data_IF_892152067379
#
_entry.id   IF_892152067379
#
_cell.length_a   1.000
_cell.length_b   1.000
_cell.length_c   1.000
_cell.angle_alpha   90.00
_cell.angle_beta   90.00
_cell.angle_gamma   90.00
#
_symmetry.space_group_name_H-M   'P 1'
#
loop_
_entity.id
_entity.type
_entity.pdbx_description
1 polymer ?
#
# COMPACT_ATOMS: atom_id res chain seq x y z
N UNK A 1 -52.84 15.71 0.21
CA UNK A 1 -51.28 15.12 0.91
C UNK A 1 -50.78 15.62 1.75
N UNK A 2 -50.71 15.54 3.26
CA UNK A 2 -50.43 16.27 3.96
C UNK A 2 -48.80 15.66 3.98
N UNK A 3 -47.49 16.24 3.40
CA UNK A 3 -46.21 16.00 3.76
C UNK A 3 -45.57 15.96 5.13
N UNK A 4 -45.69 14.95 5.83
CA UNK A 4 -45.30 14.86 7.36
C UNK A 4 -44.33 15.24 7.73
N UNK A 5 -44.28 15.76 9.29
CA UNK A 5 -42.92 16.69 9.60
C UNK A 5 -41.30 15.50 9.94
N UNK A 6 -41.82 14.23 9.52
CA UNK A 6 -40.85 13.10 9.51
C UNK A 6 -39.91 13.64 8.00
N UNK A 7 -41.21 14.01 7.31
CA UNK A 7 -40.34 13.94 5.97
C UNK A 7 -39.85 14.60 5.54
N UNK A 8 -40.01 16.15 6.10
CA UNK A 8 -39.20 17.21 6.11
C UNK A 8 -37.80 17.38 6.96
N UNK A 9 -37.90 16.69 8.27
CA UNK A 9 -37.15 16.39 8.97
C UNK A 9 -35.68 15.47 8.27
N UNK A 10 -36.15 14.61 7.49
CA UNK A 10 -35.55 13.44 6.85
C UNK A 10 -34.59 14.93 5.28
N UNK A 11 -35.20 15.31 4.95
CA UNK A 11 -34.92 16.32 3.78
C UNK A 11 -34.25 17.82 4.22
N UNK A 12 -34.16 17.73 5.71
CA UNK A 12 -33.17 18.87 6.49
C UNK A 12 -31.89 18.33 6.73
N UNK A 13 -31.50 17.15 7.32
CA UNK A 13 -30.83 16.67 7.57
C UNK A 13 -29.89 16.06 6.12
N UNK A 14 -29.83 16.40 4.89
CA UNK A 14 -29.01 16.17 3.78
C UNK A 14 -27.82 17.17 4.07
N UNK A 15 -26.70 17.23 4.73
CA UNK A 15 -25.43 17.59 4.10
C UNK A 15 -25.37 17.20 2.54
N UNK A 16 -25.51 18.42 1.75
CA UNK A 16 -25.13 18.29 0.59
C UNK A 16 -23.51 17.67 0.25
N UNK A 17 -24.50 16.86 -0.71
CA UNK A 17 -23.20 15.69 -0.92
C UNK A 17 -22.17 16.41 -1.83
N UNK A 18 -20.94 15.83 -1.06
CA UNK A 18 -19.68 16.89 -1.71
C UNK A 18 -19.79 16.26 -3.53
N UNK A 19 -18.99 17.13 -4.23
CA UNK A 19 -18.09 17.50 -5.34
C UNK A 19 -17.36 15.98 -5.62
N UNK A 20 -16.30 16.06 -4.45
CA UNK A 20 -14.99 14.92 -4.53
C UNK A 20 -15.31 13.80 -3.52
N UNK A 21 -15.01 13.08 -3.62
CA UNK A 21 -15.03 12.12 -2.51
C UNK A 21 -13.32 11.27 -2.72
N UNK A 22 -12.60 11.22 -1.99
CA UNK A 22 -11.19 10.41 -1.86
C UNK A 22 -11.75 9.19 -1.19
N UNK A 23 -11.62 8.19 -2.09
CA UNK A 23 -11.24 6.57 -1.80
C UNK A 23 -9.94 6.18 -1.43
N UNK A 24 -9.24 5.87 -0.05
CA UNK A 24 -8.03 6.06 -0.08
C UNK A 24 -8.21 4.66 0.54
N UNK A 25 -7.64 3.17 0.00
CA UNK A 25 -6.95 2.11 0.50
C UNK A 25 -6.70 1.94 1.76
N UNK A 26 -6.46 1.55 2.65
CA UNK A 26 -5.99 1.99 3.62
C UNK A 26 -5.75 0.30 4.68
N UNK A 27 -4.73 0.22 5.17
CA UNK A 27 -4.42 -0.95 6.18
C UNK A 27 -2.64 -0.83 6.90
N UNK A 28 -3.30 -0.71 8.21
CA UNK A 28 -1.64 -0.90 9.10
C UNK A 28 -0.10 0.48 8.24
N UNK A 29 -0.87 1.78 8.34
CA UNK A 29 0.10 2.55 7.65
C UNK A 29 0.08 3.97 8.59
N UNK A 30 0.25 4.04 9.93
CA UNK A 30 0.00 4.72 10.95
C UNK A 30 0.38 6.29 10.60
N UNK A 31 1.88 5.92 9.79
CA UNK A 31 2.68 7.10 9.49
C UNK A 31 2.40 7.99 8.26
N UNK A 32 1.81 7.04 7.20
CA UNK A 32 1.17 7.21 5.77
C UNK A 32 -0.12 8.40 6.17
N UNK A 33 -1.01 7.50 7.05
CA UNK A 33 -2.34 8.12 7.23
C UNK A 33 -2.06 9.72 7.74
N UNK A 34 -1.03 9.57 9.20
CA UNK A 34 -0.88 11.11 9.91
C UNK A 34 -0.63 12.36 9.23
N UNK A 35 0.14 12.17 7.69
CA UNK A 35 0.71 12.60 6.88
C UNK A 35 -0.28 13.18 5.55
N UNK A 36 -1.20 12.05 5.43
CA UNK A 36 -2.16 12.11 4.35
C UNK A 36 -3.26 13.43 4.98
N UNK A 37 -3.52 12.91 5.94
CA UNK A 37 -4.45 13.43 6.53
C UNK A 37 -4.29 14.87 6.92
N UNK A 38 -3.19 15.49 7.05
CA UNK A 38 -2.50 16.65 7.62
C UNK A 38 -2.59 17.63 5.98
N UNK A 39 -2.12 16.87 5.24
CA UNK A 39 -1.46 17.13 3.88
C UNK A 39 -2.96 18.03 2.89
N UNK A 40 -3.54 16.85 2.82
CA UNK A 40 -5.30 16.83 1.65
C UNK A 40 -5.60 18.38 2.57
N UNK A 41 -6.19 18.20 3.42
CA UNK A 41 -6.35 20.07 3.34
C UNK A 41 -6.47 21.45 2.69
N UNK A 42 -4.69 21.10 2.68
CA UNK A 42 -4.10 22.45 2.43
C UNK A 42 -4.67 22.40 1.06
N UNK A 43 -4.21 21.23 -0.22
CA UNK A 43 -4.27 20.59 -1.43
C UNK A 43 -5.75 20.64 -1.98
N UNK A 44 -6.35 21.16 -0.95
CA UNK A 44 -7.51 20.92 -0.74
C UNK A 44 -8.56 22.14 -0.91
N UNK A 45 -8.02 23.41 -0.22
CA UNK A 45 -8.37 24.63 0.30
C UNK A 45 -9.42 25.55 -0.77
N UNK A 46 -9.17 24.97 -2.10
CA UNK A 46 -9.82 25.59 -2.99
C UNK A 46 -11.33 24.78 -3.58
N UNK A 47 -11.38 23.66 -3.08
CA UNK A 47 -12.69 23.41 -3.29
C UNK A 47 -13.71 23.67 -2.62
N UNK A 48 -13.68 24.60 -1.69
CA UNK A 48 -14.55 25.39 -0.85
C UNK A 48 -15.00 24.05 0.23
N UNK A 49 -14.77 23.65 1.11
CA UNK A 49 -15.07 22.30 1.90
C UNK A 49 -16.24 21.32 1.67
N UNK A 50 -16.20 21.15 -0.24
CA UNK A 50 -16.79 20.44 -1.31
C UNK A 50 -16.42 19.02 -1.75
N UNK A 51 -15.52 18.58 -0.66
CA UNK A 51 -14.80 16.97 -0.11
C UNK A 51 -15.18 16.17 0.65
N UNK A 52 -14.85 15.12 0.58
CA UNK A 52 -14.82 13.86 1.98
C UNK A 52 -13.64 13.28 1.15
N UNK A 53 -12.84 12.36 2.67
CA UNK A 53 -12.14 11.40 2.23
C UNK A 53 -12.27 10.08 3.39
N UNK A 54 -12.41 9.34 2.64
CA UNK A 54 -12.81 7.81 3.18
C UNK A 54 -11.24 6.76 3.25
N UNK A 55 -10.45 6.64 4.38
CA UNK A 55 -9.63 5.74 4.45
C UNK A 55 -10.75 4.60 4.61
N UNK A 56 -10.76 3.59 3.63
CA UNK A 56 -11.64 2.54 3.66
C UNK A 56 -10.06 1.09 3.69
N UNK A 57 -10.61 1.07 5.77
CA UNK A 57 -10.06 0.03 6.09
C UNK A 57 -10.13 -1.56 6.35
N UNK A 58 -9.81 -1.91 5.63
CA UNK A 58 -9.86 -3.78 5.74
C UNK A 58 -8.76 -4.08 7.00
N UNK A 59 -10.05 -4.27 7.67
CA UNK A 59 -9.37 -4.75 9.31
C UNK A 59 -9.37 -6.44 9.65
N UNK A 60 -9.81 -7.00 8.08
CA UNK A 60 -9.47 -8.95 8.46
C UNK A 60 -8.33 -8.82 8.38
N UNK A 61 -7.77 -9.99 8.49
CA UNK A 61 -6.38 -10.50 8.74
C UNK A 61 -5.97 -11.08 7.37
N UNK A 62 -6.71 -11.97 6.24
CA UNK A 62 -6.35 -11.91 4.89
C UNK A 62 -5.35 -11.12 4.52
N UNK A 63 -4.21 -11.60 2.70
CA UNK A 63 -4.00 -10.42 1.96
C UNK A 63 -4.68 -9.49 2.15
N UNK A 64 -4.31 -7.81 1.77
CA UNK A 64 -4.53 -6.83 1.47
C UNK A 64 -5.22 -6.64 -0.17
N UNK A 65 -6.88 -6.64 0.02
CA UNK A 65 -6.83 -6.50 -1.22
C UNK A 65 -7.25 -4.95 -2.02
N UNK A 66 -6.34 -4.54 -2.46
CA UNK A 66 -6.17 -3.46 -2.66
C UNK A 66 -7.60 -2.88 -3.50
N UNK A 67 -7.87 -3.45 -4.48
CA UNK A 67 -8.69 -3.69 -5.40
C UNK A 67 -10.33 -3.30 -4.90
N UNK A 68 -10.65 -4.69 -3.88
CA UNK A 68 -11.63 -5.05 -3.15
C UNK A 68 -11.78 -3.51 -2.44
N UNK A 69 -11.15 -3.11 -1.85
CA UNK A 69 -11.36 -1.80 -0.72
C UNK A 69 -11.38 -0.75 -1.08
N UNK A 70 -10.58 -0.33 -2.65
CA UNK A 70 -11.71 0.53 -2.90
C UNK A 70 -12.79 0.32 -3.90
N UNK A 71 -13.09 -0.35 -3.95
CA UNK A 71 -14.76 -0.64 -4.02
C UNK A 71 -15.97 -0.83 -3.57
N UNK A 72 -15.26 -1.49 -2.32
CA UNK A 72 -16.43 -1.09 -0.42
C UNK A 72 -16.36 0.12 -0.65
N UNK A 73 -14.77 1.14 -0.69
CA UNK A 73 -15.36 2.51 -0.50
C UNK A 73 -16.31 3.27 -1.56
N UNK A 74 -16.46 2.73 -2.25
CA UNK A 74 -17.31 3.73 -3.11
C UNK A 74 -18.89 3.09 -2.89
N UNK A 75 -18.96 1.80 -2.58
CA UNK A 75 -20.39 1.10 -2.26
C UNK A 75 -20.63 1.95 -0.67
N UNK A 76 -19.75 1.92 -0.05
CA UNK A 76 -19.96 2.95 1.59
C UNK A 76 -20.82 4.47 1.22
N UNK A 77 -19.84 5.11 0.25
CA UNK A 77 -20.24 6.63 -0.14
C UNK A 77 -21.45 6.52 -1.22
N UNK A 78 -22.08 5.64 -1.96
CA UNK A 78 -22.93 4.94 -2.67
C UNK A 78 -24.01 4.65 -2.14
N UNK A 79 -23.99 4.46 -0.93
CA UNK A 79 -25.04 3.86 0.20
C UNK A 79 -25.63 4.89 1.26
N UNK A 80 -24.62 6.02 1.31
CA UNK A 80 -24.63 7.68 2.41
C UNK A 80 -24.80 8.46 1.35
N UNK A 81 -24.53 8.35 0.00
CA UNK A 81 -25.73 9.41 -1.09
C UNK A 81 -25.92 9.08 -2.19
N UNK A 82 -27.39 7.82 -1.56
CA UNK A 82 -27.96 7.09 -2.75
C UNK A 82 -28.58 8.06 -4.29
N UNK A 83 -28.93 9.32 -4.08
CA UNK A 83 -29.33 9.99 -5.29
C UNK A 83 -28.53 10.82 -5.91
N UNK A 84 -26.85 11.09 -5.03
CA UNK A 84 -26.10 11.95 -5.64
C UNK A 84 -24.88 11.58 -6.13
N UNK A 85 -24.70 10.36 -5.39
CA UNK A 85 -23.16 9.50 -6.08
C UNK A 85 -22.83 9.35 -7.30
N UNK A 86 -23.85 9.33 -8.28
CA UNK A 86 -23.51 9.33 -9.92
C UNK A 86 -22.90 10.19 -10.11
N UNK A 87 -23.30 11.51 -9.94
CA UNK A 87 -22.27 12.52 -10.46
C UNK A 87 -21.42 13.61 -9.56
N UNK A 88 -20.82 12.08 -8.10
CA UNK A 88 -19.62 12.98 -7.40
C UNK A 88 -18.60 12.00 -7.84
N UNK A 89 -17.23 12.96 -7.94
CA UNK A 89 -16.44 12.58 -8.71
C UNK A 89 -15.69 11.72 -7.52
N UNK A 90 -15.00 10.47 -7.57
CA UNK A 90 -14.17 9.70 -6.89
C UNK A 90 -13.23 9.71 -7.28
N UNK A 91 -12.01 10.08 -5.83
CA UNK A 91 -10.79 9.88 -6.58
C UNK A 91 -10.43 8.68 -5.33
N UNK A 92 -9.67 7.85 -6.46
CA UNK A 92 -8.81 6.83 -5.91
C UNK A 92 -7.40 6.83 -5.97
N UNK A 93 -7.08 7.19 -4.21
CA UNK A 93 -5.86 7.87 -4.27
C UNK A 93 -4.87 6.78 -3.42
N UNK A 94 -3.64 6.37 -3.74
CA UNK A 94 -2.83 5.46 -2.94
C UNK A 94 -2.53 6.19 -1.85
N UNK A 95 -2.54 6.19 -0.42
CA UNK A 95 -2.16 6.28 0.97
C UNK A 95 -0.52 6.81 1.08
N UNK A 96 0.15 6.39 -0.19
CA UNK A 96 1.73 6.56 0.18
C UNK A 96 2.15 7.22 -1.02
N UNK A 97 1.04 8.78 -1.91
CA UNK A 97 1.01 9.62 -2.68
C UNK A 97 0.42 10.61 -2.55
N UNK A 98 0.95 11.89 -2.22
CA UNK A 98 0.35 13.00 -2.13
C UNK A 98 1.09 13.74 -3.73
N UNK A 99 0.39 14.93 -3.52
CA UNK A 99 0.77 15.47 -5.24
C UNK A 99 1.42 16.86 -4.16
N UNK A 100 2.69 17.53 -4.91
CA UNK A 100 3.11 18.75 -3.97
C UNK A 100 2.54 19.95 -3.65
N UNK A 101 1.32 20.10 -4.13
CA UNK A 101 0.42 21.26 -4.02
C UNK A 101 -0.81 21.27 -4.97
N UNK A 102 -1.67 21.82 -4.39
CA UNK A 102 -3.17 22.09 -5.78
C UNK A 102 -3.09 21.98 -6.99
N UNK A 103 -1.92 20.99 -7.65
CA UNK A 103 -1.65 20.70 -8.92
C UNK A 103 -2.89 20.01 -10.08
N UNK A 104 -3.73 19.75 -8.85
CA UNK A 104 -4.89 18.64 -9.84
C UNK A 104 -6.00 19.37 -9.71
N UNK A 105 -6.58 19.62 -11.16
CA UNK A 105 -8.35 19.48 -11.11
C UNK A 105 -8.86 18.37 -11.00
N UNK A 106 -9.11 17.69 -9.32
CA UNK A 106 -9.93 16.46 -9.58
C UNK A 106 -11.17 16.37 -9.94
N UNK A 107 -11.93 17.11 -10.82
CA UNK A 107 -13.46 17.16 -10.60
C UNK A 107 -13.30 16.43 -12.49
N UNK A 108 -13.70 15.01 -11.94
CA UNK A 108 -14.66 14.45 -13.76
C UNK A 108 -15.82 14.83 -14.11
N UNK A 109 -15.77 14.99 -15.35
CA UNK A 109 -17.09 14.83 -15.80
C UNK A 109 -17.40 13.47 -16.50
N UNK A 110 -18.89 13.41 -16.57
CA UNK A 110 -19.27 12.11 -17.36
C UNK A 110 -18.48 11.62 -18.53
N UNK A 111 -18.05 10.10 -18.52
CA UNK A 111 -17.16 9.67 -20.01
C UNK A 111 -16.07 9.87 -19.97
N UNK A 112 -15.38 10.95 -19.03
CA UNK A 112 -14.00 10.85 -19.18
C UNK A 112 -13.23 10.41 -17.56
N UNK A 113 -12.70 9.76 -17.47
CA UNK A 113 -11.35 9.42 -16.44
C UNK A 113 -9.98 10.15 -16.26
N UNK A 114 -9.79 10.84 -15.24
CA UNK A 114 -8.55 11.16 -15.24
C UNK A 114 -7.55 10.84 -14.21
N UNK A 115 -6.29 10.39 -15.17
CA UNK A 115 -5.07 9.88 -14.58
C UNK A 115 -4.01 11.19 -13.86
N UNK A 116 -3.92 10.89 -12.81
CA UNK A 116 -2.73 12.11 -12.59
C UNK A 116 -1.58 11.63 -12.23
N UNK A 117 -1.03 10.23 -11.43
CA UNK A 117 0.29 10.06 -10.99
C UNK A 117 0.23 8.24 -11.21
N UNK A 118 1.19 7.65 -12.08
CA UNK A 118 1.20 6.61 -11.84
C UNK A 118 2.10 5.96 -13.35
N UNK A 119 1.96 5.03 -13.67
CA UNK A 119 2.05 4.50 -15.12
C UNK A 119 1.05 4.63 -16.31
N UNK A 120 1.39 4.70 -17.41
CA UNK A 120 0.42 5.04 -18.93
C UNK A 120 0.11 3.74 -19.19
N UNK A 121 0.24 2.52 -18.82
CA UNK A 121 -0.46 0.98 -19.17
C UNK A 121 -1.60 0.80 -17.76
N UNK A 122 -1.46 1.64 -16.74
CA UNK A 122 -2.31 1.53 -15.60
C UNK A 122 -2.82 2.67 -14.79
N UNK A 123 -4.03 2.49 -14.58
CA UNK A 123 -5.08 3.35 -13.79
C UNK A 123 -4.75 3.19 -12.09
N UNK A 124 -3.14 3.41 -12.17
CA UNK A 124 -2.92 3.38 -10.71
C UNK A 124 -2.67 4.79 -9.79
N UNK A 125 -2.21 4.78 -8.59
CA UNK A 125 -1.47 5.96 -8.02
C UNK A 125 -2.89 6.99 -7.75
N UNK A 126 -3.09 7.56 -8.51
CA UNK A 126 -4.48 8.87 -8.41
C UNK A 126 -5.03 9.11 -9.60
N UNK A 127 -6.18 8.53 -9.36
CA UNK A 127 -7.22 8.30 -10.21
C UNK A 127 -8.42 9.00 -9.74
N UNK A 128 -9.51 9.93 -11.18
CA UNK A 128 -10.87 10.34 -10.83
C UNK A 128 -11.82 10.12 -12.10
N UNK A 129 -12.81 9.90 -11.46
CA UNK A 129 -13.91 9.75 -12.60
C UNK A 129 -15.25 9.81 -12.06
N UNK A 130 -16.45 9.61 -12.42
CA UNK A 130 -17.76 10.46 -11.86
C UNK A 130 -18.10 8.62 -11.18
N UNK A 131 -19.06 8.69 -10.22
CA UNK A 131 -19.77 7.74 -9.76
C UNK A 131 -20.05 6.62 -10.59
N UNK A 132 -21.17 7.41 -12.00
CA UNK A 132 -21.87 6.67 -12.44
C UNK A 132 -20.76 5.81 -13.37
N UNK A 133 -19.31 6.88 -14.18
CA UNK A 133 -18.91 5.68 -14.76
C UNK A 133 -18.17 4.88 -14.27
N UNK A 134 -17.82 5.18 -12.88
CA UNK A 134 -17.01 3.64 -11.91
C UNK A 134 -17.85 2.45 -11.96
N UNK A 135 -19.36 2.59 -11.59
CA UNK A 135 -20.73 1.69 -11.70
C UNK A 135 -19.95 1.10 -13.03
N UNK A 136 -20.37 1.96 -14.07
CA UNK A 136 -20.58 1.34 -15.54
C UNK A 136 -19.39 0.43 -15.77
N UNK A 137 -18.27 0.07 -15.69
CA UNK A 137 -17.44 -0.78 -15.74
C UNK A 137 -17.09 -1.97 -14.84
N UNK A 138 -18.08 -2.19 -13.48
CA UNK A 138 -18.21 -2.84 -12.22
C UNK A 138 -17.09 -2.57 -11.16
N UNK A 139 -16.03 -1.40 -11.60
CA UNK A 139 -14.82 -1.06 -10.58
C UNK A 139 -13.64 -1.79 -10.86
N UNK A 140 -13.07 -2.28 -9.44
CA UNK A 140 -11.47 -2.71 -9.92
C UNK A 140 -11.73 -4.17 -9.58
N UNK A 141 -11.03 -4.78 -10.20
CA UNK A 141 -11.20 -6.37 -9.64
C UNK A 141 -10.87 -6.53 -8.27
N UNK A 142 -10.83 -7.73 -7.63
CA UNK A 142 -10.81 -8.13 -6.27
C UNK A 142 -9.71 -8.66 -6.00
N UNK A 143 -8.59 -8.63 -6.69
CA UNK A 143 -7.21 -9.24 -6.67
C UNK A 143 -6.92 -9.25 -5.38
N UNK A 144 -5.87 -10.80 -4.64
CA UNK A 144 -5.62 -10.59 -3.13
C UNK A 144 -4.18 -10.59 -3.18
N UNK A 145 -3.63 -10.60 -4.54
CA UNK A 145 -2.36 -10.51 -4.71
C UNK A 145 -1.80 -9.09 -4.86
N UNK A 146 -0.56 -8.71 -4.84
CA UNK A 146 0.02 -7.16 -5.65
C UNK A 146 -0.15 -6.79 -6.81
N UNK A 147 -0.90 -5.93 -7.66
CA UNK A 147 -0.51 -5.48 -8.79
C UNK A 147 -2.04 -6.42 -10.00
N UNK A 148 -2.06 -5.65 -10.83
CA UNK A 148 -2.83 -6.29 -12.26
C UNK A 148 -4.43 -5.51 -12.17
N UNK A 149 -4.47 -5.41 -11.02
CA UNK A 149 -6.18 -4.20 -10.45
C UNK A 149 -6.31 -3.25 -10.80
N UNK A 150 -5.04 -2.38 -11.33
CA UNK A 150 -4.86 -0.92 -12.12
C UNK A 150 -5.56 -1.42 -13.52
N UNK A 151 -4.59 -2.30 -14.02
CA UNK A 151 -4.35 -2.61 -15.63
C UNK A 151 -5.70 -2.46 -16.04
N UNK A 152 -6.60 -4.09 -15.45
CA UNK A 152 -8.07 -4.41 -15.46
C UNK A 152 -8.96 -3.57 -15.03
N UNK A 153 -9.24 -2.15 -14.09
CA UNK A 153 -9.67 -1.25 -14.31
C UNK A 153 -9.21 -0.25 -15.82
N UNK A 154 -8.25 -0.02 -16.02
CA UNK A 154 -7.75 0.77 -17.13
C UNK A 154 -8.83 0.26 -18.61
N UNK A 155 -8.50 -1.04 -19.38
CA UNK A 155 -8.98 -2.20 -19.93
C UNK A 155 -10.42 -2.12 -20.28
N UNK A 156 -11.17 -1.72 -18.84
CA UNK A 156 -12.65 -1.95 -18.31
C UNK A 156 -13.09 -0.71 -18.92
N UNK A 157 -12.20 0.72 -18.29
CA UNK A 157 -12.72 2.39 -18.91
C UNK A 157 -12.43 2.11 -20.26
N UNK A 158 -11.57 1.68 -21.13
CA UNK A 158 -11.82 1.33 -22.48
C UNK A 158 -12.87 0.59 -23.19
N UNK A 159 -13.06 -0.16 -22.73
CA UNK A 159 -14.14 -1.35 -23.20
C UNK A 159 -15.03 -0.78 -23.30
N UNK A 160 -15.92 -0.04 -21.82
CA UNK A 160 -16.76 0.95 -22.11
C UNK A 160 -17.17 2.08 -22.96
N UNK A 161 -15.96 2.63 -23.26
CA UNK A 161 -15.86 3.87 -23.98
C UNK A 161 -15.51 5.31 -23.15
N UNK A 162 -15.42 5.13 -22.44
CA UNK A 162 -14.62 5.70 -21.42
C UNK A 162 -13.09 6.71 -21.81
N UNK A 163 -13.16 8.24 -21.91
CA UNK A 163 -11.66 8.80 -22.53
C UNK A 163 -10.92 8.74 -21.36
N UNK A 164 -9.62 8.25 -21.76
CA UNK A 164 -8.86 8.32 -20.32
C UNK A 164 -8.00 9.48 -20.87
N UNK A 165 -8.12 10.60 -19.73
CA UNK A 165 -7.24 12.14 -19.17
C UNK A 165 -5.97 11.75 -18.79
N UNK A 166 -4.89 11.95 -19.96
CA UNK A 166 -3.48 12.31 -18.95
C UNK A 166 -3.32 14.01 -18.83
N UNK A 167 -3.96 14.88 -19.36
CA UNK A 167 -3.32 16.31 -19.62
C UNK A 167 -2.59 16.58 -18.21
N UNK A 168 -2.56 16.20 -17.13
CA UNK A 168 -2.09 16.69 -16.05
C UNK A 168 -1.58 15.27 -14.90
N UNK A 169 -1.01 14.41 -16.25
CA UNK A 169 -0.42 13.48 -15.52
C UNK A 169 0.70 13.55 -15.15
N UNK A 170 1.54 12.62 -14.09
CA UNK A 170 3.10 12.66 -13.73
C UNK A 170 3.38 11.35 -13.49
N UNK A 171 4.57 10.74 -13.85
CA UNK A 171 5.18 9.26 -13.89
C UNK A 171 5.76 8.90 -12.34
N UNK A 172 5.66 7.73 -12.19
CA UNK A 172 6.77 7.47 -11.22
C UNK A 172 8.14 8.20 -10.91
N UNK A 173 8.44 8.88 -9.66
CA UNK A 173 9.30 9.48 -9.56
C UNK A 173 9.30 10.76 -9.78
N UNK A 174 8.49 11.46 -10.08
CA UNK A 174 8.14 13.17 -10.15
C UNK A 174 8.58 13.64 -9.08
N UNK A 175 9.11 14.72 -9.03
CA UNK A 175 9.02 15.49 -8.22
C UNK A 175 7.94 16.04 -7.05
N UNK A 176 6.96 16.20 -8.22
CA UNK A 176 5.62 17.23 -7.78
C UNK A 176 4.67 15.94 -7.16
N UNK A 177 4.89 14.83 -6.61
CA UNK A 177 4.55 14.16 -6.21
C UNK A 177 5.23 13.75 -5.16
N UNK A 178 5.21 13.11 -4.16
CA UNK A 178 5.56 13.03 -2.86
C UNK A 178 4.90 11.74 -2.49
N UNK A 179 6.14 10.80 -2.88
CA UNK A 179 5.69 9.16 -2.52
C UNK A 179 6.67 8.56 -1.12
N UNK A 180 5.41 7.84 -0.69
CA UNK A 180 6.11 7.72 0.61
C UNK A 180 6.94 5.72 0.23
N UNK A 181 7.58 5.35 1.05
CA UNK A 181 8.30 4.42 0.50
C UNK A 181 7.58 3.06 1.56
N UNK A 182 7.01 2.16 0.54
CA UNK A 182 6.47 1.03 1.15
C UNK A 182 6.50 -0.43 1.13
N UNK A 183 8.33 -0.87 1.56
CA UNK A 183 8.93 -1.88 1.11
C UNK A 183 9.30 -2.37 -0.22
N UNK A 184 10.39 -3.27 -0.07
CA UNK A 184 10.78 -4.06 -1.41
C UNK A 184 9.80 -5.40 -1.63
N UNK A 185 8.99 -6.09 -0.14
CA UNK A 185 8.42 -7.19 -0.54
C UNK A 185 7.02 -6.93 -0.83
N UNK A 186 6.01 -7.74 -1.68
CA UNK A 186 5.25 -7.62 -2.25
C UNK A 186 4.63 -9.02 -2.45
N UNK A 187 3.43 -9.65 -1.89
CA UNK A 187 2.58 -10.75 -1.87
C UNK A 187 1.98 -10.59 -3.03
N UNK A 188 2.53 -11.85 -3.98
CA UNK A 188 2.12 -12.06 -4.89
C UNK A 188 1.10 -13.40 -5.15
N UNK A 189 0.76 -13.50 -6.73
CA UNK A 189 -0.35 -14.24 -7.05
C UNK A 189 -0.03 -14.99 -8.36
N UNK A 190 0.44 -15.99 -9.02
CA UNK A 190 0.66 -16.60 -10.18
C UNK A 190 -0.41 -16.23 -11.49
N UNK A 191 -1.59 -16.56 -10.56
CA UNK A 191 -2.57 -16.68 -11.56
C UNK A 191 -3.07 -15.06 -12.02
N UNK A 192 -2.92 -14.07 -10.63
CA UNK A 192 -3.49 -12.77 -11.02
C UNK A 192 -2.54 -12.21 -13.09
N UNK A 193 -1.84 -12.57 -13.03
CA UNK A 193 -1.39 -12.00 -14.70
C UNK A 193 -2.85 -12.44 -15.44
N UNK A 194 -2.59 -13.53 -15.59
CA UNK A 194 -3.83 -14.53 -16.57
C UNK A 194 -5.32 -14.25 -15.75
N UNK A 195 -5.69 -14.07 -14.91
CA UNK A 195 -6.73 -13.49 -14.42
C UNK A 195 -6.90 -11.96 -15.24
N UNK A 196 -6.10 -11.08 -15.08
CA UNK A 196 -6.02 -9.77 -15.88
C UNK A 196 -5.94 -9.66 -17.32
N UNK A 197 -5.07 -10.67 -17.41
CA UNK A 197 -5.53 -10.48 -18.99
C UNK A 197 -6.57 -11.13 -19.92
N UNK A 198 -7.43 -11.94 -19.27
CA UNK A 198 -8.51 -12.85 -20.09
C UNK A 198 -10.02 -11.78 -18.28
N UNK A 199 -9.75 -11.10 -18.42
CA UNK A 199 -10.86 -10.26 -17.43
C UNK A 199 -12.18 -10.43 -18.09
N UNK A 200 -13.15 -11.09 -17.48
CA UNK A 200 -14.21 -11.12 -17.95
C UNK A 200 -15.57 -9.93 -17.61
N UNK A 201 -14.92 -9.32 -17.09
CA UNK A 201 -15.53 -8.66 -16.23
C UNK A 201 -17.00 -8.93 -15.26
N UNK A 202 -17.03 -10.03 -14.46
CA UNK A 202 -17.39 -10.62 -13.57
C UNK A 202 -17.08 -10.07 -11.98
N UNK A 203 -15.81 -10.50 -12.00
CA UNK A 203 -15.17 -9.95 -10.65
C UNK A 203 -15.32 -8.40 -10.28
N UNK A 204 -15.64 -7.48 -9.03
CA UNK A 204 -16.16 -6.21 -8.94
C UNK A 204 -17.06 -5.99 -7.65
N UNK A 205 -17.59 -4.86 -8.54
CA UNK A 205 -18.64 -4.25 -7.43
C UNK A 205 -19.36 -5.57 -7.00
N UNK A 206 -19.82 -6.18 -8.20
CA UNK A 206 -21.38 -6.94 -8.17
C UNK A 206 -21.03 -7.82 -7.69
N UNK A 207 -19.91 -8.73 -7.23
CA UNK A 207 -19.41 -10.22 -6.53
C UNK A 207 -19.26 -9.57 -5.17
N UNK A 208 -19.10 -8.70 -4.73
CA UNK A 208 -19.17 -8.20 -3.44
C UNK A 208 -20.23 -8.65 -2.63
N UNK A 209 -20.06 -9.59 -1.21
CA UNK A 209 -20.66 -10.31 -0.91
C UNK A 209 -20.83 -10.67 0.58
N UNK A 210 -21.74 -10.78 1.74
CA UNK A 210 -21.19 -10.69 2.88
C UNK A 210 -20.91 -9.92 3.74
N UNK A 211 -20.69 -8.93 3.00
CA UNK A 211 -19.72 -7.12 3.26
C UNK A 211 -20.58 -6.81 4.76
N UNK A 212 -19.54 -6.49 5.14
CA UNK A 212 -20.12 -5.84 7.14
C UNK A 212 -19.15 -4.77 6.87
N UNK A 213 -19.67 -3.38 7.30
CA UNK A 213 -18.42 -2.28 7.20
C UNK A 213 -19.37 -1.16 8.29
N UNK A 214 -18.71 -0.59 8.80
CA UNK A 214 -18.81 0.73 9.72
C UNK A 214 -18.70 2.16 9.08
N UNK A 215 -18.93 3.34 8.99
CA UNK A 215 -18.19 4.89 8.60
C UNK A 215 -18.22 5.52 9.80
N UNK A 216 -16.88 5.42 10.30
CA UNK A 216 -16.43 6.26 11.47
C UNK A 216 -15.59 7.29 11.68
N UNK A 217 -14.98 8.04 12.83
CA UNK A 217 -13.99 8.65 12.70
C UNK A 217 -13.25 8.26 13.22
N UNK A 218 -13.15 6.90 13.93
CA UNK A 218 -11.80 6.30 14.45
C UNK A 218 -12.09 4.88 14.05
N UNK A 219 -10.28 4.27 13.60
CA UNK A 219 -10.15 3.81 12.79
C UNK A 219 -10.40 1.95 14.04
N UNK A 220 -11.00 0.69 13.67
CA UNK A 220 -10.83 -0.52 14.66
C UNK A 220 -9.21 -0.90 14.51
N UNK A 221 -8.25 -0.44 14.10
CA UNK A 221 -6.94 -0.50 14.66
C UNK A 221 -6.57 0.65 15.99
N UNK A 222 -6.21 0.24 17.22
CA UNK A 222 -6.34 1.32 18.42
C UNK A 222 -4.92 2.26 17.56
N UNK A 223 -3.70 1.88 17.16
CA UNK A 223 -3.12 2.32 16.37
C UNK A 223 -2.80 3.23 15.80
N UNK A 224 -3.91 3.47 14.84
CA UNK A 224 -4.03 4.47 13.43
C UNK A 224 -4.82 5.31 14.49
N UNK A 225 -5.09 5.77 16.23
CA UNK A 225 -6.07 6.61 16.99
C UNK A 225 -5.31 7.37 17.67
N UNK A 226 -3.87 6.71 17.48
CA UNK A 226 -2.85 7.49 18.49
C UNK A 226 -2.35 8.82 17.83
N UNK A 227 -1.98 9.21 16.18
CA UNK A 227 -1.93 10.11 15.61
C UNK A 227 -3.23 10.39 14.79
N UNK A 228 -4.21 11.40 15.58
CA UNK A 228 -5.25 11.62 14.46
C UNK A 228 -5.17 13.15 14.44
N UNK A 229 -5.75 13.60 13.09
CA UNK A 229 -6.21 14.41 13.18
C UNK A 229 -7.78 15.22 13.08
N UNK A 230 -8.28 15.90 13.66
CA UNK A 230 -9.16 16.83 13.68
C UNK A 230 -10.08 16.90 12.69
N UNK A 231 -10.98 16.40 12.26
CA UNK A 231 -11.53 16.96 10.66
C UNK A 231 -13.03 15.91 10.63
N UNK A 232 -14.10 17.25 10.42
CA UNK A 232 -15.37 16.60 9.85
C UNK A 232 -15.35 16.09 7.94
N UNK A 233 -14.67 15.85 7.61
CA UNK A 233 -14.32 15.49 6.35
C UNK A 233 -13.42 14.32 6.30
N UNK A 234 -12.61 13.80 7.13
CA UNK A 234 -12.17 12.42 7.48
C UNK A 234 -13.26 11.68 7.59
N UNK A 235 -13.01 10.30 6.90
CA UNK A 235 -14.07 9.54 7.68
C UNK A 235 -12.78 7.97 7.29
N UNK A 236 -13.54 6.96 8.31
CA UNK A 236 -12.76 5.76 8.15
C UNK A 236 -13.91 4.36 7.95
N UNK A 237 -13.82 4.10 6.46
CA UNK A 237 -14.87 2.27 6.58
C UNK A 237 -14.10 1.42 6.71
N UNK A 238 -14.56 1.50 7.79
CA UNK A 238 -14.02 0.15 8.54
C UNK A 238 -14.67 -1.61 8.19
N UNK A 239 -13.87 -1.71 7.55
CA UNK A 239 -14.58 -3.09 6.46
C UNK A 239 -14.10 -4.63 7.79
N UNK A 240 -14.98 -5.17 8.57
CA UNK A 240 -14.83 -6.36 9.01
C UNK A 240 -14.96 -7.58 7.96
N UNK A 241 -15.53 -7.60 7.47
CA UNK A 241 -15.41 -9.12 6.41
C UNK A 241 -15.85 -8.72 5.10
N UNK A 242 -15.82 -9.44 4.15
CA UNK A 242 -16.33 -9.65 3.01
C UNK A 242 -15.91 -10.66 1.78
N UNK A 243 -16.88 -10.92 1.28
CA UNK A 243 -16.36 -11.96 -0.03
C UNK A 243 -16.21 -11.59 -1.32
N UNK A 244 -15.40 -12.12 -2.49
CA UNK A 244 -15.74 -11.58 -3.55
C UNK A 244 -15.35 -13.00 -4.44
N UNK A 245 -15.46 -12.52 -5.98
CA UNK A 245 -15.80 -13.91 -6.99
C UNK A 245 -14.54 -14.72 -7.07
N UNK A 246 -13.21 -13.93 -6.66
CA UNK A 246 -11.44 -14.59 -6.28
C UNK A 246 -11.59 -14.94 -5.00
N UNK A 247 -12.08 -16.46 -4.13
CA UNK A 247 -11.66 -16.86 -3.13
C UNK A 247 -10.06 -17.11 -2.58
N UNK A 248 -9.91 -15.65 -1.26
CA UNK A 248 -8.62 -16.20 -1.02
C UNK A 248 -7.83 -17.45 -0.57
N UNK A 249 -8.63 -17.98 -0.11
CA UNK A 249 -8.43 -19.42 0.73
C UNK A 249 -7.72 -20.20 -0.47
N UNK A 250 -8.51 -20.47 -1.73
CA UNK A 250 -8.52 -20.97 -3.02
C UNK A 250 -6.93 -20.84 -3.95
N UNK A 251 -5.59 -20.16 -3.90
CA UNK A 251 -5.19 -19.71 -4.27
C UNK A 251 -3.97 -19.74 -3.55
N UNK A 252 -2.79 -19.62 -4.26
CA UNK A 252 -1.07 -19.64 -3.55
C UNK A 252 -0.43 -18.46 -3.86
N UNK A 253 0.37 -18.11 -2.62
CA UNK A 253 0.59 -17.00 -2.32
C UNK A 253 2.32 -16.64 -2.44
N UNK A 254 2.66 -16.00 -2.72
CA UNK A 254 4.60 -16.06 -2.85
C UNK A 254 4.85 -14.32 -2.58
N UNK A 255 6.20 -14.75 -2.25
CA UNK A 255 7.16 -13.22 -1.43
C UNK A 255 7.83 -13.09 -2.99
N UNK A 256 7.73 -11.68 -3.22
CA UNK A 256 8.16 -11.36 -4.42
C UNK A 256 9.47 -9.98 -4.08
N UNK A 257 10.71 -10.14 -3.98
CA UNK A 257 11.32 -8.95 -3.71
C UNK A 257 11.35 -7.89 -5.21
N UNK A 258 11.26 -7.00 -4.88
CA UNK A 258 10.75 -5.55 -6.29
C UNK A 258 12.10 -5.96 -6.64
N UNK A 259 13.30 -6.04 -6.49
CA UNK A 259 15.01 -5.81 -6.59
C UNK A 259 15.15 -7.31 -7.37
N UNK A 260 13.91 -8.21 -7.34
CA UNK A 260 13.91 -9.71 -8.12
C UNK A 260 13.70 -9.43 -9.70
N UNK A 261 14.23 -9.99 -10.58
CA UNK A 261 13.64 -10.34 -11.80
C UNK A 261 11.99 -10.37 -12.17
N UNK A 262 11.42 -9.36 -12.71
CA UNK A 262 10.19 -9.59 -13.28
C UNK A 262 9.87 -10.71 -13.70
N UNK A 263 10.33 -11.67 -14.34
CA UNK A 263 9.72 -13.45 -14.65
C UNK A 263 9.66 -14.41 -13.34
N UNK A 264 10.32 -13.51 -12.03
CA UNK A 264 9.68 -14.18 -10.57
C UNK A 264 8.00 -13.88 -10.61
N UNK A 265 7.58 -12.68 -10.83
CA UNK A 265 5.78 -12.70 -10.80
C UNK A 265 5.22 -13.91 -11.37
N UNK A 266 5.27 -14.32 -12.54
CA UNK A 266 4.72 -15.87 -13.06
C UNK A 266 5.52 -17.45 -12.72
N UNK A 267 6.76 -16.72 -12.45
CA UNK A 267 7.41 -18.15 -12.14
C UNK A 267 8.64 -17.82 -11.00
N UNK A 268 7.89 -17.52 -9.23
CA UNK A 268 8.45 -17.30 -8.78
C UNK A 268 9.21 -18.58 -7.87
N UNK A 269 10.55 -18.89 -7.73
CA UNK A 269 11.76 -19.63 -7.08
C UNK A 269 11.39 -19.98 -5.43
N UNK A 270 10.70 -19.22 -5.02
CA UNK A 270 10.13 -18.91 -3.58
C UNK A 270 9.02 -19.90 -3.47
N UNK A 271 9.11 -20.73 -1.91
CA UNK A 271 7.89 -21.91 -1.49
C UNK A 271 6.95 -20.85 -1.24
N UNK A 272 5.79 -21.67 -0.78
CA UNK A 272 4.55 -20.71 -0.71
C UNK A 272 4.72 -19.96 0.04
N UNK A 273 4.21 -19.05 0.76
CA UNK A 273 3.85 -18.18 1.98
C UNK A 273 2.80 -18.27 2.92
N UNK A 274 2.71 -18.49 4.02
CA UNK A 274 1.41 -17.59 4.52
C UNK A 274 1.29 -17.10 5.39
N UNK A 275 2.00 -15.65 5.29
CA UNK A 275 1.93 -14.23 5.68
C UNK A 275 1.03 -13.66 4.40
N UNK A 276 -0.25 -13.46 5.60
CA UNK A 276 -0.77 -12.23 4.78
C UNK A 276 -1.34 -11.16 5.31
N UNK A 277 0.38 -10.53 6.25
CA UNK A 277 0.13 -8.93 6.75
C UNK A 277 1.52 -8.91 6.49
N UNK A 278 1.67 -7.66 5.81
CA UNK A 278 2.65 -6.62 5.46
C UNK A 278 2.44 -5.48 6.63
N UNK A 279 3.50 -5.23 7.13
CA UNK A 279 3.11 -4.65 8.12
C UNK A 279 4.91 -3.45 8.12
N UNK A 280 4.35 -2.39 8.74
CA UNK A 280 5.34 -1.02 8.16
C UNK A 280 6.71 -2.23 9.04
N UNK A 281 7.40 -2.27 10.30
CA UNK A 281 8.19 -3.19 10.70
C UNK A 281 8.89 -3.91 9.72
N UNK A 282 8.29 -4.66 8.69
CA UNK A 282 8.84 -5.38 7.17
C UNK A 282 9.69 -4.60 6.66
N UNK A 283 9.48 -2.69 6.75
CA UNK A 283 10.19 -2.21 6.13
C UNK A 283 12.05 -1.77 7.01
N UNK A 284 11.64 -1.73 8.02
CA UNK A 284 13.40 -1.56 8.97
C UNK A 284 13.69 -2.81 8.77
N UNK A 285 13.57 -4.23 7.97
CA UNK A 285 13.98 -5.15 8.30
C UNK A 285 14.58 -5.43 6.88
N UNK A 286 14.90 -4.62 6.28
CA UNK A 286 15.24 -5.06 4.74
C UNK A 286 16.58 -5.97 4.36
N UNK A 287 16.39 -7.20 3.43
CA UNK A 287 18.00 -7.90 3.40
C UNK A 287 18.92 -7.49 1.98
N UNK A 288 20.14 -7.61 2.77
CA UNK A 288 20.97 -6.98 1.30
C UNK A 288 20.78 -8.07 0.27
N UNK A 289 19.87 -7.16 -0.77
CA UNK A 289 20.44 -7.27 -2.18
C UNK A 289 20.91 -6.51 -3.40
N UNK A 290 22.09 -7.11 -3.95
CA UNK A 290 22.72 -6.11 -4.40
C UNK A 290 22.11 -5.10 -5.96
N UNK A 291 22.90 -4.12 -6.08
CA UNK A 291 22.08 -3.38 -7.33
C UNK A 291 22.94 -4.25 -8.86
N UNK A 292 22.76 -4.00 -9.90
CA UNK A 292 23.22 -4.21 -11.01
C UNK A 292 24.84 -3.92 -10.61
N UNK A 293 25.11 -2.68 -10.29
CA UNK A 293 26.54 -2.07 -10.56
C UNK A 293 26.97 -3.16 -9.20
N UNK A 294 26.22 -2.95 -8.00
CA UNK A 294 27.21 -4.14 -7.14
C UNK A 294 27.48 -5.45 -6.78
N UNK A 295 26.52 -5.98 -8.01
CA UNK A 295 26.59 -7.61 -8.47
C UNK A 295 28.12 -7.29 -8.82
N UNK A 296 28.04 -6.35 -9.79
CA UNK A 296 29.24 -6.79 -11.09
C UNK A 296 30.44 -6.43 -10.32
N UNK A 297 30.60 -5.39 -9.55
CA UNK A 297 31.67 -5.24 -8.08
C UNK A 297 32.13 -6.46 -7.24
N UNK A 298 30.80 -7.57 -7.02
CA UNK A 298 31.36 -8.17 -5.95
C UNK A 298 31.51 -9.82 -7.12
N UNK A 299 31.05 -9.83 -8.24
CA UNK A 299 31.49 -10.58 -9.16
C UNK A 299 33.03 -10.84 -9.71
N UNK A 300 33.78 -9.30 -9.59
CA UNK A 300 35.12 -8.87 -9.98
C UNK A 300 35.78 -9.07 -8.88
N UNK A 301 35.09 -9.31 -7.54
CA UNK A 301 36.10 -9.25 -6.65
C UNK A 301 36.38 -10.78 -5.92
N UNK A 302 34.95 -11.23 -5.93
CA UNK A 302 34.82 -12.90 -5.55
C UNK A 302 34.87 -13.93 -6.66
N UNK A 303 34.45 -13.54 -7.88
CA UNK A 303 34.27 -14.47 -8.85
C UNK A 303 33.15 -14.48 -8.96
N UNK A 304 32.38 -15.18 -9.94
CA UNK A 304 30.83 -15.34 -9.99
C UNK A 304 30.13 -16.22 -9.03
N UNK A 305 30.47 -17.68 -8.86
CA UNK A 305 30.07 -18.34 -7.73
C UNK A 305 29.94 -17.91 -6.59
N UNK A 306 31.01 -17.22 -5.96
CA UNK A 306 31.09 -16.77 -4.49
C UNK A 306 30.28 -15.78 -4.30
N UNK A 307 30.33 -14.86 -5.49
CA UNK A 307 29.60 -13.53 -5.45
C UNK A 307 28.13 -13.81 -5.38
N UNK A 308 27.63 -15.11 -6.24
CA UNK A 308 26.15 -15.46 -5.74
C UNK A 308 25.60 -15.95 -4.72
N UNK A 309 26.95 -16.71 -3.77
CA UNK A 309 26.81 -17.36 -2.78
C UNK A 309 26.13 -16.52 -1.39
N UNK A 310 27.43 -15.78 -1.71
CA UNK A 310 27.29 -14.58 -0.80
C UNK A 310 26.00 -13.75 -0.43
N UNK A 311 25.64 -13.52 -2.34
CA UNK A 311 24.30 -12.66 -2.40
C UNK A 311 23.04 -13.17 -1.78
N UNK A 312 23.31 -14.81 -1.81
CA UNK A 312 21.90 -15.55 -1.47
C UNK A 312 21.92 -15.96 0.14
N UNK A 313 23.35 -15.98 0.81
CA UNK A 313 23.41 -16.23 2.28
C UNK A 313 22.99 -15.00 2.93
N UNK A 314 23.49 -13.51 2.13
CA UNK A 314 23.40 -12.03 2.86
C UNK A 314 21.57 -11.79 2.59
N UNK A 315 20.86 -12.73 1.52
CA UNK A 315 19.75 -12.36 1.69
C UNK A 315 18.97 -12.91 2.53
N UNK A 316 19.51 -13.85 3.17
CA UNK A 316 18.44 -14.88 4.27
C UNK A 316 19.27 -14.38 5.69
N UNK A 317 20.58 -13.72 5.31
CA UNK A 317 20.59 -13.64 6.73
C UNK A 317 21.31 -12.28 6.99
N UNK A 318 20.92 -11.17 6.29
CA UNK A 318 20.99 -9.13 6.82
C UNK A 318 19.48 -8.93 6.80
N UNK A 319 19.67 -8.03 7.67
CA UNK A 319 18.67 -7.05 8.25
C UNK A 319 19.11 -5.38 7.62
N UNK A 320 20.63 -5.42 7.09
CA UNK A 320 21.00 -4.17 6.68
C UNK A 320 20.99 -3.92 4.81
N UNK A 321 20.30 -3.73 4.35
CA UNK A 321 20.10 -3.53 3.02
C UNK A 321 21.37 -2.63 2.10
N UNK A 322 22.35 -2.46 3.07
CA UNK A 322 23.92 -1.65 2.83
C UNK A 322 24.44 -2.63 2.40
N UNK A 323 24.80 -4.00 3.20
CA UNK A 323 25.93 -4.95 3.52
C UNK A 323 25.72 -5.98 3.19
N UNK A 324 26.38 -6.83 2.52
CA UNK A 324 26.76 -8.24 2.75
C UNK A 324 27.20 -8.58 4.12
N UNK A 325 26.38 -9.84 4.44
CA UNK A 325 26.88 -10.85 5.32
C UNK A 325 27.68 -11.91 4.88
N UNK A 326 28.86 -12.32 4.82
CA UNK A 326 29.53 -13.16 4.18
C UNK A 326 29.44 -14.31 5.17
N UNK A 327 28.93 -15.57 4.55
CA UNK A 327 28.95 -16.83 4.86
C UNK A 327 29.85 -17.38 5.80
N UNK A 328 29.79 -18.28 6.72
CA UNK A 328 31.08 -18.75 7.50
C UNK A 328 31.97 -19.31 6.97
N UNK A 329 33.09 -19.18 6.60
CA UNK A 329 34.20 -19.55 6.41
C UNK A 329 34.31 -21.53 6.30
N UNK A 330 35.09 -22.19 5.82
CA UNK A 330 35.38 -23.64 6.31
C UNK A 330 35.79 -23.87 7.49
N UNK A 331 34.99 -24.19 8.24
CA UNK A 331 35.65 -24.64 9.63
C UNK A 331 36.82 -25.22 9.69
N UNK A 332 37.92 -25.10 9.71
CA UNK A 332 39.40 -25.93 10.03
C UNK A 332 38.37 -26.52 11.51
N UNK A 333 38.47 -27.87 10.94
CA UNK A 333 38.61 -28.95 12.43
C UNK A 333 39.67 -28.48 13.40
N UNK A 334 40.31 -27.66 13.68
CA UNK A 334 41.36 -27.94 14.87
C UNK A 334 40.93 -28.35 15.99
N UNK A 335 40.83 -29.21 16.32
CA UNK A 335 40.53 -29.90 17.56
C UNK A 335 41.34 -29.20 18.59
N UNK A 336 40.53 -28.01 18.80
CA UNK A 336 41.29 -26.78 20.10
C UNK A 336 40.34 -27.64 21.60
N UNK A 337 41.50 -28.08 21.86
CA UNK A 337 41.24 -28.97 23.64
C UNK A 337 40.40 -27.55 24.25
N UNK A 338 39.29 -27.66 24.47
CA UNK A 338 38.52 -26.73 25.51
C UNK A 338 39.21 -27.22 27.05
N UNK A 339 40.02 -26.29 27.21
CA UNK A 339 40.64 -25.89 28.79
C UNK A 339 39.04 -24.31 28.53
N UNK A 340 38.58 -25.03 29.87
CA UNK A 340 37.41 -23.80 30.11
C UNK A 340 37.80 -22.78 30.80
N UNK A 341 37.46 -21.32 30.07
CA UNK A 341 38.13 -20.11 31.19
C UNK A 341 36.17 -20.02 31.48
N UNK A 342 35.73 -19.45 32.55
CA UNK A 342 34.56 -19.82 33.56
C UNK A 342 34.40 -18.43 33.02
N UNK A 343 33.24 -18.59 32.96
CA UNK A 343 32.36 -17.42 32.05
C UNK A 343 31.63 -16.43 33.78
N UNK A 344 32.30 -15.76 34.14
CA UNK A 344 31.75 -14.29 34.65
C UNK A 344 30.61 -14.07 34.28
N UNK A 345 29.10 -14.40 33.79
CA UNK A 345 27.98 -13.56 33.44
C UNK A 345 28.29 -12.05 33.83
N UNK A 346 28.46 -10.86 34.07
CA UNK A 346 27.57 -9.79 34.36
C UNK A 346 26.65 -9.78 33.62
N UNK A 347 25.49 -9.77 34.63
CA UNK A 347 24.61 -9.06 34.06
C UNK A 347 24.13 -7.78 33.97
N UNK A 348 23.96 -6.95 33.10
CA UNK A 348 24.08 -5.61 32.63
C UNK A 348 22.99 -5.17 33.49
N UNK A 349 23.02 -4.41 34.36
CA UNK A 349 21.79 -4.09 34.99
C UNK A 349 21.25 -2.35 34.47
N UNK A 350 20.48 -2.50 33.91
CA UNK A 350 19.39 -1.57 32.74
C UNK A 350 18.46 -0.73 34.05
N UNK A 351 18.56 0.56 34.21
CA UNK A 351 17.93 1.34 35.44
C UNK A 351 16.46 1.35 35.15
N UNK A 352 15.88 0.73 35.84
CA UNK A 352 14.07 1.37 35.42
C UNK A 352 14.37 2.47 35.25
N UNK A 353 13.02 3.01 34.07
CA UNK A 353 13.54 4.65 33.82
C UNK A 353 14.08 5.34 33.17
N UNK A 354 15.28 4.50 31.98
CA UNK A 354 15.83 4.46 31.03
C UNK A 354 14.87 4.93 29.70
N UNK A 355 14.71 5.70 29.08
CA UNK A 355 13.41 5.57 28.43
C UNK A 355 14.61 5.03 26.98
N UNK A 356 14.16 3.86 26.31
CA UNK A 356 14.36 2.86 25.25
C UNK A 356 15.00 3.69 23.90
N UNK A 357 14.67 4.77 24.00
CA UNK A 357 15.05 5.94 22.55
C UNK A 357 16.17 6.66 23.34
N UNK A 358 16.62 6.80 24.08
CA UNK A 358 17.59 7.91 24.68
C UNK A 358 19.07 7.36 24.64
N UNK A 359 19.97 8.48 24.37
CA UNK A 359 21.18 8.14 23.63
C UNK A 359 22.23 7.50 25.16
N UNK A 360 21.45 7.33 26.42
CA UNK A 360 21.89 6.64 27.55
C UNK A 360 21.53 5.50 27.46
N UNK A 361 20.39 4.83 26.69
CA UNK A 361 19.68 3.83 27.00
C UNK A 361 20.50 2.90 25.58
N UNK A 362 20.88 3.90 24.36
CA UNK A 362 22.02 3.39 23.64
C UNK A 362 23.33 2.76 23.74
N UNK A 363 23.91 3.94 25.10
CA UNK A 363 25.07 3.77 25.58
C UNK A 363 25.18 2.53 26.20
N UNK A 364 24.38 1.76 27.50
CA UNK A 364 23.64 1.29 28.06
C UNK A 364 23.62 -0.31 27.13
N UNK A 365 23.38 -0.31 26.56
CA UNK A 365 23.11 -1.59 25.25
C UNK A 365 24.35 -1.70 24.41
N UNK A 366 25.38 -0.90 24.09
CA UNK A 366 25.75 -1.01 23.00
C UNK A 366 25.75 -0.44 21.96
N UNK A 367 24.45 0.10 21.52
CA UNK A 367 24.31 0.56 20.04
C UNK A 367 24.64 1.95 19.88
N UNK A 368 25.39 2.11 18.36
CA UNK A 368 26.18 3.28 18.11
C UNK A 368 24.75 3.50 17.13
N UNK A 369 24.50 4.99 17.82
CA UNK A 369 23.42 5.75 16.60
C UNK A 369 24.19 5.24 15.14
N UNK A 370 23.15 4.59 14.01
CA UNK A 370 23.45 4.92 12.51
C UNK A 370 22.54 5.94 12.21
N UNK A 371 22.73 7.26 11.53
CA UNK A 371 22.34 7.79 10.37
C UNK A 371 22.63 6.74 9.00
N UNK A 372 21.55 6.11 8.92
CA UNK A 372 21.36 6.08 7.77
C UNK A 372 20.94 6.18 6.30
N UNK A 373 21.59 6.90 5.50
CA UNK A 373 21.22 8.10 4.52
C UNK A 373 20.33 6.54 3.53
N UNK A 374 19.26 7.19 3.11
CA UNK A 374 18.12 6.41 2.19
C UNK A 374 18.95 6.61 1.05
N UNK A 375 19.98 6.61 0.35
CA UNK A 375 20.35 6.82 -1.06
C UNK A 375 20.58 5.32 -1.75
N UNK A 376 20.67 4.23 -1.07
CA UNK A 376 21.26 3.09 -1.58
C UNK A 376 20.25 2.26 -2.58
N UNK A 377 18.57 2.25 -2.30
CA UNK A 377 17.84 1.97 -2.92
C UNK A 377 17.51 2.47 -3.94
N UNK A 378 17.89 2.69 -5.25
CA UNK A 378 17.41 2.99 -6.28
C UNK A 378 15.98 2.04 -6.95
N UNK A 379 14.74 2.67 -6.38
CA UNK A 379 13.67 1.99 -6.48
C UNK A 379 12.51 2.77 -7.76
N UNK A 380 13.55 3.81 -8.06
CA UNK A 380 12.76 4.40 -9.35
C UNK A 380 12.53 3.42 -10.31
N UNK A 381 11.51 2.99 -10.41
CA UNK A 381 10.88 2.57 -12.46
C UNK A 381 11.76 1.40 -12.39
N UNK A 382 10.89 0.18 -12.00
CA UNK A 382 11.10 -1.07 -12.54
C UNK A 382 10.08 -1.53 -13.64
N UNK A 383 10.86 -1.31 -14.98
CA UNK A 383 9.94 -1.36 -16.33
C UNK A 383 9.38 -2.01 -16.48
#
# INVERSE_FOLDING_TARGET
MLSTMSDRIYAEENSKAPAVVFIVPYRNRIQHKYFFSNYMPSIMKDYNDNYEIYFSHQCDARSFNRGGTKNIGFLAVKAKYPNAYKDITFVFNDIDTLPFTNIFDYIATHGVVKHFYGFQYALGGIVSMTGADFEKTNGFPSFWGWGMEDNVLQTRCEKVGLKIDRSQFYPIGSPNILQFFDGVSRLINRKDPWRATHDNGIDGIRTIHKLEYTIDKESKNPLDNIHTVASDKIFIVNIDTFMTATRFEHDNYYEYDLREPPRKIIHPDRVKTNKSLNTTDDWSNIPFYPTAEKKREMIQQYGQAKAEEIIEYSYNNSTDPTRPVLPPGPSNQSSVSRQNPATSATATFIPPNVNKFSPAYARIIGAKPKATASANIRLGGLY
#
